data_IF_565684257390
#
_entry.id   IF_565684257390
#
_cell.length_a   1.000
_cell.length_b   1.000
_cell.length_c   1.000
_cell.angle_alpha   90.00
_cell.angle_beta   90.00
_cell.angle_gamma   90.00
#
_symmetry.space_group_name_H-M   'P 1'
#
loop_
_entity.id
_entity.type
_entity.pdbx_description
1 polymer ?
#
# COMPACT_ATOMS: atom_id res chain seq x y z
N UNK A 1 3.19 1.65 -1.39
CA UNK A 1 2.56 2.73 -2.28
C UNK A 1 1.59 2.15 -3.34
N UNK A 2 0.67 2.01 -2.42
CA UNK A 2 -0.99 2.50 -3.28
C UNK A 2 -1.60 3.54 -3.74
N UNK A 3 -2.78 3.53 -4.07
CA UNK A 3 -3.33 5.42 -4.37
C UNK A 3 -2.39 6.01 -4.88
N UNK A 4 -2.62 7.43 -4.32
CA UNK A 4 -1.65 8.44 -4.71
C UNK A 4 -0.36 8.13 -5.94
N UNK A 5 0.42 7.32 -5.40
CA UNK A 5 2.13 7.04 -5.63
C UNK A 5 1.82 6.06 -7.22
N UNK A 6 0.82 5.37 -6.93
CA UNK A 6 0.39 4.73 -8.33
C UNK A 6 -0.19 5.19 -9.26
N UNK A 7 -1.20 6.03 -9.00
CA UNK A 7 -1.89 7.18 -10.09
C UNK A 7 -0.65 7.88 -10.82
N UNK A 8 0.45 8.77 -10.02
CA UNK A 8 1.15 9.22 -10.28
C UNK A 8 2.22 8.64 -11.35
N UNK A 9 3.13 7.30 -11.24
CA UNK A 9 3.42 6.48 -11.64
C UNK A 9 2.89 6.37 -13.03
N UNK A 10 1.59 6.03 -13.19
CA UNK A 10 0.85 5.77 -14.36
C UNK A 10 0.32 7.25 -15.13
N UNK A 11 0.91 7.97 -14.60
CA UNK A 11 0.81 9.89 -15.45
C UNK A 11 -0.58 10.20 -15.28
N UNK A 12 -1.55 9.23 -14.34
CA UNK A 12 -3.27 9.84 -14.04
C UNK A 12 -3.05 10.86 -12.96
N UNK A 13 -4.38 11.60 -13.14
CA UNK A 13 -4.50 12.30 -11.75
C UNK A 13 -4.33 11.56 -10.67
N UNK A 14 -3.72 12.30 -9.10
CA UNK A 14 -3.72 11.51 -8.13
C UNK A 14 -5.77 10.74 -7.96
N UNK A 15 -6.71 11.24 -7.97
CA UNK A 15 -7.70 11.14 -8.29
C UNK A 15 -8.69 9.58 -8.07
N UNK A 16 -7.43 9.25 -9.68
CA UNK A 16 -8.21 8.37 -10.42
C UNK A 16 -8.84 6.84 -9.89
N UNK A 17 -7.85 6.90 -8.56
CA UNK A 17 -8.19 5.68 -7.82
C UNK A 17 -8.48 5.61 -6.43
N UNK A 18 -9.24 6.50 -5.84
CA UNK A 18 -9.15 7.09 -4.61
C UNK A 18 -8.11 6.59 -3.66
N UNK A 19 -8.30 7.32 -2.54
CA UNK A 19 -7.14 6.48 -1.53
C UNK A 19 -8.15 6.57 -0.23
N UNK A 20 -7.63 5.73 0.49
CA UNK A 20 -8.20 5.25 1.57
C UNK A 20 -7.31 5.67 2.54
N UNK A 21 -5.70 5.24 2.75
CA UNK A 21 -4.43 5.79 3.01
C UNK A 21 -3.27 6.45 2.43
N UNK A 22 -2.46 6.92 3.08
CA UNK A 22 -1.39 7.24 2.46
C UNK A 22 -0.34 6.68 2.45
N UNK A 23 0.53 6.00 1.39
CA UNK A 23 1.92 5.18 1.52
C UNK A 23 2.96 6.08 1.38
N UNK A 24 3.77 6.38 2.15
CA UNK A 24 4.95 7.03 2.40
C UNK A 24 6.11 6.03 2.73
N UNK A 25 7.31 6.18 1.99
CA UNK A 25 8.33 5.28 1.93
C UNK A 25 9.42 5.98 2.47
N UNK A 26 10.29 5.69 3.32
CA UNK A 26 11.38 6.25 3.91
C UNK A 26 12.70 5.24 4.44
N UNK A 27 13.68 5.81 4.11
CA UNK A 27 14.80 5.29 4.92
C UNK A 27 14.55 4.58 6.39
N UNK A 28 14.83 3.67 7.00
CA UNK A 28 14.68 3.27 8.19
C UNK A 28 15.21 3.35 9.25
N UNK A 29 16.51 4.43 9.32
CA UNK A 29 17.16 5.36 10.12
C UNK A 29 16.12 6.66 10.46
N UNK A 30 15.65 6.85 9.53
CA UNK A 30 14.76 8.20 9.34
C UNK A 30 13.47 8.31 9.89
N UNK A 31 13.35 6.98 10.20
CA UNK A 31 11.84 6.59 10.69
C UNK A 31 11.18 7.38 11.85
N UNK A 32 12.39 7.52 12.78
CA UNK A 32 11.57 7.87 14.31
C UNK A 32 11.53 9.69 13.68
N UNK A 33 12.46 10.40 13.28
CA UNK A 33 13.24 11.84 13.16
C UNK A 33 11.25 12.15 12.08
N UNK A 34 10.71 11.44 10.89
CA UNK A 34 9.95 11.54 10.13
C UNK A 34 8.45 11.38 11.37
N UNK A 35 8.26 10.37 12.27
CA UNK A 35 7.39 10.47 13.08
C UNK A 35 7.10 11.46 13.75
N UNK A 36 8.22 12.19 14.09
CA UNK A 36 8.47 13.28 15.57
C UNK A 36 7.76 14.57 14.41
N UNK A 37 7.84 14.21 13.28
CA UNK A 37 8.29 16.02 11.93
C UNK A 37 6.49 15.57 12.30
N UNK A 38 6.10 14.68 11.46
CA UNK A 38 4.74 14.01 11.29
C UNK A 38 3.77 14.38 12.48
N UNK A 39 4.26 14.70 13.83
CA UNK A 39 3.34 14.94 15.14
C UNK A 39 3.33 16.31 14.92
N UNK A 40 4.28 17.19 14.75
CA UNK A 40 4.14 18.52 14.86
C UNK A 40 3.17 19.12 13.79
N UNK A 41 2.78 18.15 12.71
CA UNK A 41 1.10 18.87 12.07
C UNK A 41 -0.19 17.58 12.38
N UNK A 42 0.16 16.80 13.51
CA UNK A 42 -0.79 16.48 14.38
C UNK A 42 -1.33 14.86 13.95
N UNK A 43 -0.43 14.55 13.30
CA UNK A 43 -0.33 12.77 12.96
C UNK A 43 0.23 12.62 14.50
N UNK A 44 -0.43 11.05 14.56
CA UNK A 44 -0.14 10.41 16.32
C UNK A 44 -0.21 8.95 15.10
N UNK A 45 0.50 8.44 16.28
CA UNK A 45 1.02 6.34 15.59
C UNK A 45 -0.18 5.76 16.05
N UNK A 46 -0.97 4.78 15.62
CA UNK A 46 -1.87 4.28 16.04
C UNK A 46 -1.31 3.32 17.29
N UNK A 47 -0.18 2.64 17.42
CA UNK A 47 1.03 2.03 18.06
C UNK A 47 1.99 2.67 18.63
N UNK A 48 1.88 3.84 19.64
CA UNK A 48 3.08 4.13 20.40
C UNK A 48 3.93 3.79 20.26
N UNK A 49 4.26 1.96 20.64
CA UNK A 49 4.97 1.10 21.13
C UNK A 49 5.80 0.75 19.88
N UNK A 50 4.89 0.64 18.75
CA UNK A 50 5.65 0.65 17.33
C UNK A 50 6.90 1.02 17.02
N UNK A 51 6.48 2.37 17.51
CA UNK A 51 7.66 3.96 17.31
C UNK A 51 9.05 3.38 18.15
N UNK A 52 8.94 3.00 19.29
CA UNK A 52 9.79 2.93 20.40
C UNK A 52 10.82 1.27 19.37
N UNK A 53 9.99 0.53 19.14
CA UNK A 53 10.13 -1.13 18.87
C UNK A 53 11.23 -0.84 17.22
N UNK A 54 10.78 -0.05 16.76
CA UNK A 54 11.42 0.53 15.04
C UNK A 54 12.99 1.20 15.56
N UNK A 55 12.84 1.77 16.46
CA UNK A 55 14.08 2.60 17.02
C UNK A 55 14.89 2.08 17.67
N UNK A 56 14.28 0.79 18.42
CA UNK A 56 15.29 0.38 19.30
C UNK A 56 16.25 -0.54 18.82
N UNK A 57 18.01 -0.38 19.14
CA UNK A 57 18.93 -1.60 18.27
C UNK A 57 18.49 -2.68 18.86
N UNK A 58 17.87 -3.19 20.06
CA UNK A 58 17.14 -4.33 21.08
C UNK A 58 17.06 -5.59 19.45
N UNK A 59 16.93 -6.90 20.23
CA UNK A 59 16.92 -7.74 19.92
C UNK A 59 15.00 -7.78 19.20
N UNK A 60 14.48 -7.18 19.57
CA UNK A 60 13.21 -7.21 19.78
C UNK A 60 12.39 -6.37 18.42
N UNK A 61 13.30 -5.08 18.54
CA UNK A 61 13.58 -3.72 17.56
C UNK A 61 14.15 -4.57 16.29
N UNK A 62 14.82 -5.18 15.97
CA UNK A 62 15.31 -6.04 14.81
C UNK A 62 14.55 -6.91 14.48
N UNK A 63 13.72 -7.93 15.57
CA UNK A 63 12.71 -8.70 15.04
C UNK A 63 11.30 -7.64 14.39
N UNK A 64 11.49 -6.85 15.28
CA UNK A 64 9.96 -6.06 14.67
C UNK A 64 9.94 -5.33 13.30
N UNK A 65 11.68 -5.39 12.52
CA UNK A 65 11.63 -4.74 11.47
C UNK A 65 12.13 -5.43 10.36
N UNK A 66 12.23 -6.93 11.07
CA UNK A 66 12.25 -7.82 10.31
C UNK A 66 10.80 -8.56 9.75
N UNK A 67 9.77 -8.60 11.00
CA UNK A 67 7.89 -8.64 10.69
C UNK A 67 7.34 -7.71 9.71
N UNK A 68 7.69 -6.45 10.21
CA UNK A 68 6.46 -5.17 10.40
C UNK A 68 7.40 -4.36 8.93
N UNK A 69 6.46 -3.90 8.12
CA UNK A 69 7.07 -2.87 6.65
C UNK A 69 6.79 -1.81 7.13
N UNK A 70 5.80 -1.31 8.01
CA UNK A 70 5.43 -0.17 8.03
C UNK A 70 4.68 0.41 10.05
N UNK A 71 4.41 1.76 9.70
CA UNK A 71 3.82 2.34 11.41
C UNK A 71 2.35 2.84 10.66
N UNK A 72 1.34 2.81 10.93
CA UNK A 72 0.33 3.52 10.26
C UNK A 72 0.33 5.00 11.71
N UNK A 73 -0.21 5.99 10.85
CA UNK A 73 0.08 7.18 11.87
C UNK A 73 -1.76 7.73 11.68
N UNK A 74 -2.17 8.24 12.34
CA UNK A 74 -3.41 9.00 12.11
C UNK A 74 -3.60 10.42 12.62
N UNK A 75 -4.66 10.91 12.05
CA UNK A 75 -5.38 12.37 12.09
C UNK A 75 -6.41 12.27 12.24
N UNK A 76 -6.80 13.47 12.89
CA UNK A 76 -8.66 13.82 13.18
C UNK A 76 -8.86 14.25 12.41
N UNK A 77 -8.59 14.97 11.73
CA UNK A 77 -9.20 15.45 9.99
C UNK A 77 -8.79 14.96 8.93
N UNK A 78 -7.47 14.39 8.61
CA UNK A 78 -6.86 13.94 7.79
C UNK A 78 -6.62 12.15 7.53
N UNK A 79 -6.40 12.05 6.09
CA UNK A 79 -6.22 10.56 5.91
C UNK A 79 -5.07 10.04 6.92
N UNK A 80 -4.88 8.78 6.93
CA UNK A 80 -4.37 7.68 7.55
C UNK A 80 -2.67 8.10 6.79
N UNK A 81 -1.68 7.52 7.35
CA UNK A 81 -0.45 7.49 6.81
C UNK A 81 0.09 6.09 7.36
N UNK A 82 0.40 5.61 5.79
CA UNK A 82 1.24 4.09 6.09
C UNK A 82 2.47 4.42 5.93
N UNK A 83 3.43 4.73 7.08
CA UNK A 83 4.81 5.25 6.81
C UNK A 83 5.49 3.81 6.70
N UNK A 84 5.79 3.90 5.68
CA UNK A 84 6.69 2.13 5.19
C UNK A 84 8.41 2.73 5.29
N UNK A 85 8.90 1.77 5.47
CA UNK A 85 10.39 1.85 5.92
C UNK A 85 11.02 0.57 5.31
N UNK A 86 10.02 -0.46 4.67
CA UNK A 86 10.11 -1.46 3.90
C UNK A 86 9.00 -1.46 2.99
N UNK A 87 8.89 -1.93 1.54
CA UNK A 87 8.09 -2.00 0.64
C UNK A 87 7.09 -3.60 1.04
N UNK A 88 8.05 -4.27 1.58
CA UNK A 88 7.17 -5.94 2.27
C UNK A 88 7.71 -6.37 3.30
N UNK A 89 7.59 -7.18 3.84
CA UNK A 89 7.88 -7.92 4.77
C UNK A 89 8.84 -8.74 4.40
N UNK A 90 9.81 -9.40 5.19
CA UNK A 90 11.17 -9.98 4.85
C UNK A 90 10.92 -11.45 4.54
N UNK A 91 9.24 -11.66 4.71
CA UNK A 91 9.42 -12.95 4.06
C UNK A 91 8.81 -13.49 2.52
N UNK A 92 8.74 -12.02 1.88
CA UNK A 92 8.41 -12.00 0.51
C UNK A 92 10.04 -11.43 -0.16
N UNK A 93 10.31 -12.06 -1.04
CA UNK A 93 11.90 -11.83 -1.55
C UNK A 93 11.46 -10.74 -2.74
N UNK A 94 11.78 -9.35 -2.25
CA UNK A 94 11.82 -8.49 -2.93
C UNK A 94 13.12 -7.86 -3.15
N UNK A 95 14.08 -7.71 -3.87
CA UNK A 95 15.53 -7.22 -3.82
C UNK A 95 15.36 -6.01 -4.30
N UNK A 96 14.85 -5.21 -3.53
CA UNK A 96 15.21 -3.71 -3.29
C UNK A 96 15.00 -3.16 -2.54
N UNK A 97 16.62 -2.72 -2.14
CA UNK A 97 16.70 -1.69 -1.21
C UNK A 97 16.33 -0.28 -1.62
N UNK A 98 16.01 0.22 -0.23
CA UNK A 98 15.32 2.12 -0.49
C UNK A 98 16.25 2.72 -0.86
N UNK A 99 17.76 2.33 -1.29
CA UNK A 99 18.81 3.67 -1.81
C UNK A 99 18.48 3.32 -3.21
N UNK A 100 18.73 1.79 -3.57
CA UNK A 100 18.16 1.64 -5.24
C UNK A 100 17.21 2.29 -5.87
N UNK A 101 16.16 2.01 -5.27
CA UNK A 101 14.70 2.45 -5.59
C UNK A 101 14.84 3.67 -5.65
N UNK A 102 15.12 4.92 -4.64
CA UNK A 102 15.47 6.37 -4.21
C UNK A 102 16.28 6.92 -5.51
N UNK A 103 17.21 6.19 -6.14
CA UNK A 103 18.32 6.74 -7.25
C UNK A 103 17.49 6.27 -8.22
N UNK A 104 16.44 5.08 -8.46
CA UNK A 104 15.66 5.10 -9.92
C UNK A 104 14.29 5.73 -9.72
N UNK A 105 13.92 6.79 -8.64
CA UNK A 105 13.02 7.19 -8.43
C UNK A 105 12.44 8.01 -9.53
N UNK A 106 11.24 8.33 -9.78
CA UNK A 106 10.86 9.74 -10.89
C UNK A 106 9.53 10.82 -9.98
N UNK A 107 10.52 12.13 -10.99
CA UNK A 107 9.47 12.92 -10.13
C UNK A 107 7.63 13.07 -10.83
N UNK A 108 6.93 12.99 -9.43
CA UNK A 108 5.66 13.04 -9.51
C UNK A 108 5.70 14.22 -10.21
N UNK A 109 4.88 14.32 -11.48
CA UNK A 109 4.48 15.50 -12.17
C UNK A 109 3.27 16.52 -11.57
N UNK A 110 3.59 18.35 -11.20
CA UNK A 110 2.83 19.02 -10.18
C UNK A 110 3.15 18.78 -8.81
N UNK A 111 4.39 18.35 -8.67
CA UNK A 111 4.92 18.71 -7.41
C UNK A 111 6.11 19.53 -7.50
N UNK A 112 6.59 20.69 -6.79
CA UNK A 112 7.34 22.06 -6.63
C UNK A 112 8.66 21.21 -6.52
N UNK A 113 8.87 20.04 -7.43
CA UNK A 113 10.84 19.24 -8.02
C UNK A 113 10.80 18.36 -6.71
N UNK A 114 9.87 18.26 -5.46
CA UNK A 114 9.81 17.74 -4.44
C UNK A 114 9.02 16.18 -4.39
N UNK A 115 7.94 15.92 -4.43
CA UNK A 115 7.66 14.81 -4.84
C UNK A 115 7.84 13.13 -5.72
N UNK A 116 8.73 12.09 -5.32
CA UNK A 116 9.27 11.48 -5.74
C UNK A 116 8.79 10.15 -5.56
N UNK A 117 8.44 9.33 -6.21
CA UNK A 117 7.81 7.87 -6.97
C UNK A 117 8.86 6.83 -7.05
N UNK A 118 8.01 5.55 -6.91
CA UNK A 118 9.03 4.46 -7.43
C UNK A 118 8.61 4.43 -8.74
N UNK A 119 9.79 3.83 -10.11
CA UNK A 119 9.68 3.59 -11.31
C UNK A 119 8.87 2.80 -11.53
N UNK A 120 8.57 2.85 -12.88
CA UNK A 120 7.50 1.56 -13.10
C UNK A 120 7.50 0.05 -12.52
N UNK A 121 9.28 -0.29 -12.66
CA UNK A 121 9.53 -1.41 -12.73
C UNK A 121 9.45 -1.85 -11.12
N UNK A 122 10.04 -0.76 -10.22
CA UNK A 122 9.68 -1.16 -8.98
C UNK A 122 8.22 -1.39 -8.39
N UNK A 123 7.44 -0.20 -9.05
CA UNK A 123 6.11 -0.46 -8.80
C UNK A 123 5.37 -1.66 -9.35
N UNK A 124 5.91 -1.83 -10.43
CA UNK A 124 5.46 -3.27 -10.43
C UNK A 124 5.71 -4.57 -9.64
N UNK A 125 6.76 -4.57 -8.95
CA UNK A 125 7.19 -5.51 -8.27
C UNK A 125 6.80 -5.07 -6.56
N UNK A 126 6.55 -4.04 -6.32
CA UNK A 126 5.84 -3.99 -5.76
C UNK A 126 4.47 -3.75 -5.41
N UNK A 127 3.42 -4.07 -6.55
CA UNK A 127 2.15 -4.26 -6.67
C UNK A 127 2.27 -5.60 -6.70
N UNK A 128 2.77 -6.10 -7.87
CA UNK A 128 2.75 -7.68 -7.83
C UNK A 128 2.45 -8.53 -6.36
N UNK A 129 3.72 -7.76 -5.46
CA UNK A 129 3.61 -9.01 -3.86
C UNK A 129 2.83 -8.29 -3.13
N UNK A 130 1.98 -6.96 -3.35
CA UNK A 130 0.92 -7.11 -2.68
C UNK A 130 -0.60 -7.72 -3.07
N UNK A 131 -0.50 -7.67 -4.22
CA UNK A 131 -1.49 -8.30 -4.65
C UNK A 131 -1.88 -9.81 -4.41
N UNK A 132 -0.06 -10.42 -4.63
CA UNK A 132 -0.27 -11.74 -3.58
C UNK A 132 -0.78 -12.03 -1.74
N UNK A 133 0.01 -10.19 -1.20
CA UNK A 133 -0.38 -11.02 -0.20
C UNK A 133 -1.74 -10.59 0.13
N UNK A 134 -2.44 -9.63 -0.41
CA UNK A 134 -3.81 -9.72 -0.38
C UNK A 134 -4.93 -10.77 -1.36
N UNK A 135 -4.30 -12.01 -1.48
CA UNK A 135 -4.81 -12.89 -1.70
C UNK A 135 -5.41 -12.89 -3.42
N UNK A 136 -5.22 -11.75 -3.92
CA UNK A 136 -6.01 -10.97 -4.86
C UNK A 136 -7.77 -10.62 -5.22
N UNK A 137 -7.60 -10.14 -3.69
CA UNK A 137 -8.89 -9.60 -2.94
C UNK A 137 -9.53 -8.12 -3.86
N UNK A 138 -8.85 -7.38 -5.03
CA UNK A 138 -9.53 -6.64 -5.44
C UNK A 138 -9.10 -6.75 -7.12
N UNK A 139 -9.96 -6.17 -7.60
CA UNK A 139 -9.84 -6.28 -9.68
C UNK A 139 -8.69 -5.13 -9.34
N UNK A 140 -8.86 -3.71 -8.56
CA UNK A 140 -7.74 -2.54 -8.84
C UNK A 140 -6.44 -2.75 -8.87
N UNK A 141 -5.99 -4.17 -8.18
CA UNK A 141 -4.74 -4.57 -7.95
C UNK A 141 -3.73 -5.00 -9.74
N UNK A 142 -4.96 -5.97 -10.00
CA UNK A 142 -5.04 -6.22 -11.79
C UNK A 142 -4.85 -5.45 -12.30
N UNK A 143 -5.53 -4.30 -12.63
CA UNK A 143 -5.60 -3.00 -13.31
C UNK A 143 -4.20 -2.49 -13.15
N UNK A 144 -3.93 -2.41 -11.87
CA UNK A 144 -2.41 -1.81 -12.04
C UNK A 144 -1.48 -2.30 -12.84
N UNK A 145 -1.33 -3.41 -12.52
CA UNK A 145 -0.40 -4.69 -12.96
C UNK A 145 -0.32 -4.68 -14.22
N UNK A 146 -1.75 -4.29 -15.37
CA UNK A 146 -1.65 -4.23 -16.62
C UNK A 146 -0.98 -2.97 -17.07
N UNK A 147 -1.28 -2.09 -16.12
CA UNK A 147 -0.85 -0.56 -16.75
C UNK A 147 0.44 -0.29 -16.24
N UNK A 148 1.60 -0.67 -15.41
CA UNK A 148 2.22 -0.57 -15.27
C UNK A 148 3.66 -1.16 -16.19
N UNK A 149 2.82 -3.18 -15.93
CA UNK A 149 3.58 -3.69 -17.01
C UNK A 149 3.74 -3.03 -18.77
N UNK A 150 2.64 -2.97 -19.32
CA UNK A 150 2.56 -1.70 -20.55
C UNK A 150 3.21 -0.57 -20.33
N UNK A 151 3.73 0.07 -19.23
CA UNK A 151 5.05 0.98 -19.41
C UNK A 151 6.24 0.79 -18.98
N UNK A 152 6.75 -0.54 -18.86
CA UNK A 152 8.00 -0.70 -18.62
C UNK A 152 8.52 -1.52 -19.80
N UNK A 153 7.42 -1.74 -20.87
CA UNK A 153 7.89 -2.62 -21.84
C UNK A 153 7.90 -3.99 -22.12
N UNK A 154 8.01 -4.63 -23.25
CA UNK A 154 7.75 -6.32 -23.40
C UNK A 154 9.01 -6.46 -22.74
N UNK A 155 10.42 -5.70 -23.19
CA UNK A 155 11.90 -6.70 -22.63
C UNK A 155 12.31 -6.62 -21.45
N UNK A 156 11.70 -5.72 -20.91
CA UNK A 156 11.81 -5.15 -19.17
C UNK A 156 10.97 -6.15 -18.96
N UNK A 157 9.70 -6.18 -18.97
CA UNK A 157 8.91 -6.84 -18.17
C UNK A 157 9.02 -8.60 -18.69
N UNK A 158 9.18 -9.33 -19.59
CA UNK A 158 9.97 -10.57 -19.58
C UNK A 158 11.33 -11.07 -18.61
N UNK A 159 12.26 -10.00 -18.86
CA UNK A 159 13.19 -9.85 -17.29
C UNK A 159 12.74 -10.06 -16.12
N UNK A 160 11.79 -8.96 -15.63
CA UNK A 160 11.37 -8.98 -14.27
C UNK A 160 10.38 -10.99 -14.01
N UNK A 161 9.81 -11.49 -15.45
CA UNK A 161 8.94 -12.18 -15.03
C UNK A 161 9.66 -13.67 -14.96
N UNK A 162 11.24 -13.26 -15.63
CA UNK A 162 12.04 -14.60 -15.52
C UNK A 162 12.87 -14.35 -14.20
N UNK A 163 12.91 -13.58 -14.02
CA UNK A 163 13.52 -13.46 -12.58
C UNK A 163 13.09 -13.03 -10.93
N UNK A 164 11.67 -12.86 -11.34
CA UNK A 164 10.68 -12.44 -10.26
C UNK A 164 9.67 -13.50 -10.01
N UNK A 165 9.27 -14.54 -8.94
CA UNK A 165 8.12 -15.30 -9.52
C UNK A 165 6.55 -14.54 -9.24
N UNK A 166 6.75 -13.42 -8.19
CA UNK A 166 5.73 -12.64 -7.83
C UNK A 166 5.09 -12.05 -9.25
N UNK A 167 5.84 -11.39 -9.57
CA UNK A 167 6.36 -10.78 -10.86
C UNK A 167 5.34 -11.83 -12.07
N UNK A 168 5.95 -12.79 -12.06
CA UNK A 168 5.46 -13.97 -13.16
C UNK A 168 4.16 -14.11 -13.01
N UNK A 169 3.82 -14.69 -11.48
CA UNK A 169 2.40 -14.88 -11.42
C UNK A 169 1.09 -13.81 -11.36
N UNK A 170 1.75 -12.70 -11.41
CA UNK A 170 1.28 -11.77 -10.95
C UNK A 170 0.53 -11.41 -12.46
N UNK A 171 2.01 -11.36 -13.76
CA UNK A 171 1.44 -11.10 -15.26
C UNK A 171 0.38 -12.47 -15.62
N UNK A 172 0.54 -13.23 -14.90
CA UNK A 172 -0.69 -14.61 -15.98
C UNK A 172 -2.16 -14.32 -15.43
N UNK A 173 -2.10 -13.68 -13.76
CA UNK A 173 -3.16 -12.94 -13.30
C UNK A 173 -3.91 -11.83 -13.94
N UNK A 174 -2.67 -10.96 -14.55
CA UNK A 174 -3.46 -10.07 -15.68
C UNK A 174 -2.97 -9.93 -16.98
N UNK A 175 -3.02 -11.13 -17.40
CA UNK A 175 -3.31 -11.74 -18.70
C UNK A 175 -5.31 -12.22 -18.78
N UNK A 176 -5.35 -12.11 -17.80
CA UNK A 176 -7.05 -12.35 -18.03
C UNK A 176 -7.57 -11.46 -18.30
N UNK A 177 -6.92 -10.30 -17.88
CA UNK A 177 -7.34 -8.63 -18.21
C UNK A 177 -7.10 -8.06 -19.45
N UNK A 178 -5.61 -8.59 -19.78
CA UNK A 178 -5.04 -8.50 -20.79
C UNK A 178 -4.37 -9.22 -21.26
N UNK A 179 -4.83 -9.85 -22.60
CA UNK A 179 -4.29 -11.08 -22.99
C UNK A 179 -2.78 -10.80 -23.89
N UNK A 180 -2.77 -9.61 -23.85
CA UNK A 180 -1.79 -9.18 -24.54
C UNK A 180 -0.25 -9.14 -24.08
N UNK A 181 -0.87 -9.47 -22.89
CA UNK A 181 0.70 -9.97 -21.75
C UNK A 181 1.00 -11.55 -21.31
N UNK A 182 0.16 -11.91 -22.32
CA UNK A 182 0.72 -13.57 -22.22
C UNK A 182 2.17 -13.82 -22.90
N UNK A 183 2.90 -13.12 -24.15
CA UNK A 183 3.65 -13.56 -24.63
C UNK A 183 5.46 -12.97 -23.45
N UNK A 184 5.17 -13.02 -22.41
CA UNK A 184 6.30 -12.74 -21.65
C UNK A 184 6.43 -13.14 -20.39
N UNK A 185 5.71 -14.35 -20.43
CA UNK A 185 5.53 -15.59 -19.10
C UNK A 185 6.46 -16.71 -18.87
N UNK A 186 7.26 -17.02 -18.75
CA UNK A 186 7.84 -18.47 -18.91
C UNK A 186 6.87 -19.24 -17.47
N UNK A 187 6.11 -19.10 -17.39
CA UNK A 187 5.02 -19.69 -16.39
C UNK A 187 4.46 -20.89 -16.79
N UNK A 188 5.06 -22.11 -15.82
CA UNK A 188 4.70 -23.45 -15.85
C UNK A 188 3.28 -23.30 -15.53
N UNK A 189 2.90 -25.01 -16.48
CA UNK A 189 1.38 -25.18 -15.69
C UNK A 189 0.84 -24.66 -14.80
N UNK A 190 1.84 -24.94 -13.33
CA UNK A 190 1.13 -24.76 -12.34
C UNK A 190 0.76 -23.10 -11.73
N UNK A 191 1.54 -22.55 -12.55
CA UNK A 191 1.87 -21.18 -12.48
C UNK A 191 0.12 -20.74 -12.68
N UNK A 192 -0.01 -20.85 -14.21
CA UNK A 192 -1.38 -20.88 -14.58
C UNK A 192 -2.73 -21.30 -14.04
N UNK A 193 -2.19 -22.47 -13.30
CA UNK A 193 -3.94 -22.87 -11.93
C UNK A 193 -3.60 -21.94 -11.22
N UNK A 194 -3.16 -21.62 -10.69
CA UNK A 194 -2.72 -20.36 -9.73
C UNK A 194 -3.41 -19.25 -9.77
N UNK A 195 -2.70 -18.78 -10.98
CA UNK A 195 -3.46 -17.48 -11.74
C UNK A 195 -5.21 -17.36 -12.14
N UNK A 196 -5.72 -18.94 -12.71
CA UNK A 196 -6.55 -19.24 -12.81
C UNK A 196 -7.41 -19.33 -11.24
N UNK A 197 -7.24 -19.31 -10.31
CA UNK A 197 -7.41 -19.57 -9.28
C UNK A 197 -8.01 -18.14 -8.23
N UNK A 198 -6.91 -17.20 -8.45
CA UNK A 198 -7.02 -15.68 -8.52
C UNK A 198 -7.37 -14.96 -9.05
N UNK A 199 -7.68 -15.55 -9.86
CA UNK A 199 -8.63 -14.18 -11.40
C UNK A 199 -10.10 -14.86 -10.67
N UNK A 200 -10.17 -16.00 -10.48
CA UNK A 200 -11.54 -16.36 -9.80
C UNK A 200 -11.83 -15.55 -8.45
N UNK A 201 -10.65 -15.75 -7.58
CA UNK A 201 -11.30 -15.08 -6.01
C UNK A 201 -11.43 -13.52 -6.34
N UNK A 202 -10.85 -12.61 -7.03
CA UNK A 202 -10.91 -11.24 -7.60
C UNK A 202 -12.75 -11.07 -8.00
N UNK A 203 -13.22 -11.85 -8.80
CA UNK A 203 -14.53 -11.68 -9.64
C UNK A 203 -15.35 -12.49 -8.76
N UNK A 204 -14.86 -12.77 -7.80
CA UNK A 204 -15.87 -13.52 -6.80
C UNK A 204 -16.23 -12.11 -5.67
N UNK A 205 -14.87 -11.67 -5.23
CA UNK A 205 -15.26 -10.91 -3.83
C UNK A 205 -15.32 -9.11 -4.70
N UNK A 206 -15.24 -9.19 -5.91
CA UNK A 206 -15.84 -7.84 -6.31
C UNK A 206 -17.51 -7.91 -6.88
N UNK A 207 -18.26 -9.10 -6.59
CA UNK A 207 -19.65 -9.36 -6.69
C UNK A 207 -20.17 -9.30 -5.16
N UNK A 208 -19.30 -9.29 -4.16
CA UNK A 208 -20.22 -9.18 -2.91
C UNK A 208 -20.91 -7.99 -2.61
N UNK A 209 -21.98 -7.91 -2.15
CA UNK A 209 -22.54 -6.66 -1.58
C UNK A 209 -21.70 -6.00 -0.44
N UNK A 210 -22.01 -4.72 -0.62
CA UNK A 210 -20.76 -3.61 0.21
C UNK A 210 -21.46 -4.04 2.07
N UNK A 211 -23.11 -4.94 2.19
CA UNK A 211 -23.56 -4.92 3.61
C UNK A 211 -22.39 -5.50 4.68
N UNK A 212 -21.49 -6.53 4.29
CA UNK A 212 -20.78 -7.18 5.36
C UNK A 212 -19.73 -6.48 5.51
N UNK A 213 -19.12 -5.96 4.48
CA UNK A 213 -17.85 -4.84 4.52
C UNK A 213 -17.73 -3.70 5.69
N UNK A 214 -19.03 -2.96 6.23
CA UNK A 214 -19.25 -2.24 7.09
C UNK A 214 -19.23 -3.20 8.61
N UNK A 215 -19.23 -4.49 8.74
CA UNK A 215 -18.99 -5.22 9.89
C UNK A 215 -17.81 -5.50 10.58
N UNK A 216 -16.89 -5.13 9.55
CA UNK A 216 -15.25 -5.47 9.56
C UNK A 216 -14.41 -4.35 9.56
N UNK A 217 -14.57 -3.17 9.24
CA UNK A 217 -14.08 -2.31 9.02
C UNK A 217 -13.58 -1.60 7.81
N UNK A 218 -13.98 -2.31 7.15
CA UNK A 218 -13.78 -2.39 5.15
C UNK A 218 -14.62 -1.53 4.31
N UNK A 219 -15.44 -0.77 4.90
CA UNK A 219 -16.11 -0.08 4.23
C UNK A 219 -15.88 1.22 3.76
N UNK A 220 -14.85 0.98 2.49
CA UNK A 220 -15.17 2.38 1.42
C UNK A 220 -14.98 2.33 -0.02
N UNK A 221 -15.51 1.41 -0.85
CA UNK A 221 -14.85 1.41 -2.06
C UNK A 221 -15.67 1.65 -3.09
N UNK A 222 -16.60 2.49 -2.53
CA UNK A 222 -17.40 3.63 -3.81
C UNK A 222 -17.54 5.13 -3.79
N UNK A 223 -16.92 5.38 -2.61
CA UNK A 223 -17.02 7.23 -2.16
C UNK A 223 -16.12 8.08 -1.50
N UNK A 224 -15.86 8.98 -2.45
CA UNK A 224 -14.96 10.18 -2.35
C UNK A 224 -13.62 10.25 -2.81
N UNK A 225 -13.38 11.09 -4.36
CA UNK A 225 -12.91 12.02 -4.62
C UNK A 225 -11.93 12.86 -3.65
N UNK A 226 -10.95 12.78 -4.29
CA UNK A 226 -10.15 14.65 -3.78
C UNK A 226 -8.66 14.39 -3.06
N UNK A 227 -7.47 14.32 -3.65
CA UNK A 227 -6.54 15.65 -3.84
C UNK A 227 -5.70 15.39 -2.49
N UNK A 228 -3.82 15.38 -2.63
CA UNK A 228 -3.06 15.66 -2.80
C UNK A 228 -2.12 14.50 -2.41
N UNK A 229 -0.47 15.27 -2.96
CA UNK A 229 0.74 14.47 -3.24
C UNK A 229 1.18 14.90 -1.37
N UNK A 230 2.56 14.29 -1.43
CA UNK A 230 3.58 13.78 -0.52
C UNK A 230 4.77 14.22 -0.61
N UNK A 231 5.56 13.82 0.28
CA UNK A 231 6.88 14.63 0.66
C UNK A 231 7.85 14.23 1.91
N UNK A 232 9.09 13.34 2.61
CA UNK A 232 10.02 14.45 2.63
C UNK A 232 11.38 13.40 2.64
N UNK A 233 12.83 13.79 2.33
CA UNK A 233 13.82 13.38 3.03
C UNK A 233 14.29 14.73 3.74
N UNK A 234 14.35 14.08 5.36
CA UNK A 234 14.81 15.26 6.12
C UNK A 234 14.90 16.98 5.73
N UNK A 235 14.41 17.67 5.51
CA UNK A 235 14.53 19.20 5.61
C UNK A 235 13.86 19.83 6.83
N UNK A 236 14.72 20.87 7.48
CA UNK A 236 13.99 21.62 8.49
C UNK A 236 12.45 22.30 8.33
N UNK A 237 11.83 22.49 7.20
CA UNK A 237 10.87 22.83 6.79
C UNK A 237 9.73 22.18 6.29
N UNK A 238 9.88 20.98 6.59
CA UNK A 238 8.79 19.58 6.35
C UNK A 238 7.49 19.91 6.77
N UNK A 239 6.85 20.65 7.71
CA UNK A 239 5.51 21.09 7.45
C UNK A 239 5.31 22.49 6.85
N UNK A 240 5.87 23.56 6.55
CA UNK A 240 4.84 23.88 5.46
C UNK A 240 5.19 23.76 3.65
N UNK A 241 5.93 22.39 3.27
CA UNK A 241 5.78 21.31 2.78
C UNK A 241 4.37 21.33 2.41
N UNK A 242 4.30 20.19 3.59
CA UNK A 242 2.93 19.22 3.71
C UNK A 242 1.49 19.81 3.73
N UNK A 243 1.45 21.36 4.44
CA UNK A 243 0.46 21.93 4.75
C UNK A 243 -0.46 22.14 3.52
N UNK A 244 0.11 22.85 2.09
CA UNK A 244 -1.05 22.66 0.80
C UNK A 244 -1.90 21.41 0.95
N UNK A 245 -1.13 20.58 0.57
CA UNK A 245 -1.65 19.02 0.44
C UNK A 245 -2.66 18.81 1.50
N UNK A 246 -2.60 19.24 2.53
CA UNK A 246 -3.26 18.66 3.92
C UNK A 246 -4.69 19.66 4.14
N UNK A 247 -4.62 21.09 3.93
CA UNK A 247 -5.49 21.97 4.31
C UNK A 247 -6.81 22.54 3.46
N UNK A 248 -7.17 21.25 2.22
CA UNK A 248 -8.11 21.59 1.75
C UNK A 248 -9.49 21.01 2.53
N UNK A 249 -10.75 22.31 3.06
CA UNK A 249 -11.48 22.05 4.00
C UNK A 249 -12.54 21.32 3.57
N UNK A 250 -12.68 20.01 4.52
CA UNK A 250 -13.89 19.46 3.94
C UNK A 250 -14.70 19.92 5.66
N UNK A 251 -16.01 20.79 5.04
CA UNK A 251 -16.90 20.84 6.46
C UNK A 251 -17.94 19.43 6.77
N UNK A 252 -17.47 19.15 7.66
CA UNK A 252 -18.43 17.64 8.73
C UNK A 252 -19.21 18.44 9.07
N UNK A 253 -20.10 18.97 8.98
CA UNK A 253 -21.22 19.36 9.45
C UNK A 253 -22.76 18.34 8.77
N UNK A 254 -22.59 16.95 9.00
CA UNK A 254 -24.09 16.64 9.39
C UNK A 254 -23.42 15.15 9.05
N UNK A 255 -23.42 13.31 10.50
CA UNK A 255 -23.49 13.00 10.69
C UNK A 255 -23.27 12.50 11.96
N UNK A 256 -24.77 12.59 12.77
CA UNK A 256 -24.91 12.74 13.83
C UNK A 256 -24.71 11.13 14.51
N UNK A 257 -23.63 10.78 15.23
CA UNK A 257 -23.63 9.72 16.64
C UNK A 257 -23.87 7.95 16.27
N UNK A 258 -23.19 7.38 16.19
CA UNK A 258 -23.27 5.89 15.96
C UNK A 258 -22.80 5.57 17.77
N UNK A 259 -23.43 5.14 18.73
CA UNK A 259 -23.32 4.61 19.79
C UNK A 259 -22.13 3.65 19.81
N UNK A 260 -21.73 3.46 20.74
CA UNK A 260 -20.49 2.69 20.98
C UNK A 260 -20.70 0.90 21.16
N UNK A 261 -20.55 -0.04 20.14
CA UNK A 261 -20.40 -1.33 20.51
C UNK A 261 -20.35 -2.66 21.80
N UNK A 262 -20.93 -3.09 22.23
CA UNK A 262 -20.59 -3.43 24.09
C UNK A 262 -19.50 -4.06 23.80
N UNK A 263 -18.72 -4.03 24.86
CA UNK A 263 -17.38 -4.57 25.43
C UNK A 263 -17.61 -6.16 25.20
N UNK A 264 -18.72 -6.95 25.25
CA UNK A 264 -19.16 -8.30 25.53
C UNK A 264 -18.65 -9.08 23.86
N UNK A 265 -18.64 -8.65 23.25
CA UNK A 265 -18.07 -9.10 21.25
C UNK A 265 -16.51 -9.41 21.66
N UNK A 266 -16.02 -8.55 21.69
CA UNK A 266 -14.19 -8.76 21.72
C UNK A 266 -13.82 -9.44 22.76
N UNK A 267 -14.64 -10.29 23.71
CA UNK A 267 -14.30 -10.87 25.03
C UNK A 267 -14.84 -12.28 24.41
N UNK A 268 -15.91 -12.41 23.66
CA UNK A 268 -16.11 -13.74 23.04
C UNK A 268 -15.19 -13.95 21.59
N UNK A 269 -14.74 -13.57 21.44
CA UNK A 269 -13.84 -13.74 20.26
C UNK A 269 -12.43 -14.27 20.59
N UNK A 270 -11.92 -13.72 21.59
CA UNK A 270 -10.66 -14.18 22.67
C UNK A 270 -10.74 -15.41 23.51
N UNK A 271 -11.87 -15.38 23.64
CA UNK A 271 -12.22 -17.11 24.30
C UNK A 271 -12.97 -18.02 23.06
N UNK A 272 -13.09 -18.03 22.06
CA UNK A 272 -13.18 -18.79 20.82
C UNK A 272 -11.80 -18.94 20.52
N UNK A 273 -11.05 -18.43 20.06
CA UNK A 273 -9.74 -18.48 19.64
C UNK A 273 -9.07 -18.96 20.67
N UNK A 274 -9.17 -19.57 22.09
CA UNK A 274 -8.77 -20.45 23.30
C UNK A 274 -9.19 -22.08 23.36
N UNK A 275 -10.42 -22.18 22.33
CA UNK A 275 -10.84 -23.13 22.61
C UNK A 275 -10.29 -23.99 21.35
N UNK A 276 -9.81 -23.71 20.18
CA UNK A 276 -9.60 -23.94 19.35
C UNK A 276 -7.96 -24.29 19.42
N UNK A 277 -7.39 -24.21 20.25
CA UNK A 277 -5.89 -24.43 20.34
C UNK A 277 -6.01 -25.92 21.78
N UNK A 278 -6.66 -26.56 21.82
CA UNK A 278 -7.11 -27.54 22.60
C UNK A 278 -7.32 -29.05 21.96
#
# INVERSE_FOLDING_TARGET
MKGVGMAAVQGRTPSARGSGDLDLWVHVDDVIQTVEHLATIGYQPEDPAAVELVGSASRRGRIYRWITPEITLLHNELKPIDLHFRLLRSTTHVPITFDEAWESSVLIPGTDGHGRTLCAEHALRHAAAHATKDCWDTLRHVVDIVHLARMIGDDALGRLCVSDPSVDLAVVVASNLDPGLTGHTTSSRRTHRRARVAWKMCLSLSKRPQSIALQTGWANIRSRSEVMVWQVRTAPDLGTALHPLIEAPVSMRALTDPAPLPLGIMRDILNRAKETRR
#
